data_IF_659384082630
#
_entry.id   IF_659384082630
#
_cell.length_a   1.000
_cell.length_b   1.000
_cell.length_c   1.000
_cell.angle_alpha   90.00
_cell.angle_beta   90.00
_cell.angle_gamma   90.00
#
_symmetry.space_group_name_H-M   'P 1'
#
loop_
_entity.id
_entity.type
_entity.pdbx_description
1 polymer ?
#
# COMPACT_ATOMS: atom_id res chain seq x y z
N UNK A 1 55.70 -9.26 19.90
CA UNK A 1 55.20 -7.96 20.01
C UNK A 1 53.62 -8.27 19.51
N UNK A 2 52.85 -8.60 20.10
CA UNK A 2 51.60 -8.47 19.46
C UNK A 2 51.08 -7.13 19.27
N UNK A 3 51.12 -6.86 18.05
CA UNK A 3 49.95 -5.39 17.46
C UNK A 3 48.50 -6.02 17.22
N UNK A 4 47.90 -5.62 18.48
CA UNK A 4 46.43 -5.33 18.79
C UNK A 4 45.33 -4.29 17.64
N UNK A 5 45.42 -4.66 16.21
CA UNK A 5 44.98 -3.74 15.40
C UNK A 5 43.61 -3.55 16.08
N UNK A 6 42.80 -1.85 17.13
CA UNK A 6 41.78 -1.46 17.62
C UNK A 6 41.24 -1.06 16.29
N UNK A 7 40.44 -1.93 15.21
CA UNK A 7 39.45 -1.55 14.49
C UNK A 7 37.95 -0.48 15.10
N UNK A 8 38.90 0.57 15.33
CA UNK A 8 37.33 1.59 15.17
C UNK A 8 35.89 1.19 14.31
N UNK A 9 35.10 0.87 15.10
CA UNK A 9 33.63 -0.01 14.57
C UNK A 9 33.31 1.92 13.98
N UNK A 10 33.28 1.75 12.80
CA UNK A 10 32.62 2.66 12.02
C UNK A 10 31.36 2.90 12.30
N UNK A 11 30.65 3.89 12.25
CA UNK A 11 29.53 4.08 13.12
C UNK A 11 28.62 4.73 12.07
N UNK A 12 27.83 3.29 11.08
CA UNK A 12 26.87 2.86 10.32
C UNK A 12 26.00 4.88 10.15
N UNK A 13 26.58 5.00 9.00
CA UNK A 13 25.71 6.45 8.45
C UNK A 13 23.97 6.38 8.79
N UNK A 14 23.78 6.91 9.50
CA UNK A 14 22.35 7.19 9.86
C UNK A 14 21.54 7.38 8.53
N UNK A 15 21.35 6.60 7.61
CA UNK A 15 21.07 6.46 6.15
C UNK A 15 19.62 7.46 6.29
N UNK A 16 19.51 8.33 5.53
CA UNK A 16 18.69 9.31 5.58
C UNK A 16 17.46 9.01 5.30
N UNK A 17 16.84 8.23 6.09
CA UNK A 17 15.47 7.82 5.79
C UNK A 17 14.51 8.57 5.67
N UNK A 18 13.79 8.76 4.53
CA UNK A 18 13.07 10.34 4.22
C UNK A 18 11.81 9.28 4.81
N UNK A 19 12.19 9.78 6.27
CA UNK A 19 10.48 9.60 7.13
C UNK A 19 9.57 10.39 6.45
N UNK A 20 8.54 9.50 5.85
CA UNK A 20 7.16 10.24 5.24
C UNK A 20 6.36 10.47 6.34
N UNK A 21 6.42 11.87 6.52
CA UNK A 21 5.93 12.58 8.10
C UNK A 21 4.21 12.92 7.19
N UNK A 22 2.95 12.55 7.59
CA UNK A 22 1.90 13.14 7.15
C UNK A 22 1.60 14.21 8.27
N UNK A 23 0.74 15.28 7.96
CA UNK A 23 0.38 16.05 9.00
C UNK A 23 -1.25 15.76 8.38
N UNK A 24 -1.67 15.88 9.40
CA UNK A 24 -3.16 15.91 9.71
C UNK A 24 -3.43 16.85 10.27
N UNK A 25 -4.50 17.63 9.25
CA UNK A 25 -5.52 18.93 10.49
C UNK A 25 -6.12 17.98 11.75
N UNK A 26 -6.40 18.00 12.77
CA UNK A 26 -7.39 17.23 13.58
C UNK A 26 -8.12 18.27 14.27
N UNK A 27 -9.47 18.34 13.56
CA UNK A 27 -10.48 19.07 14.32
C UNK A 27 -10.86 19.01 15.87
N UNK A 28 -10.69 20.40 16.45
CA UNK A 28 -10.97 20.32 18.36
C UNK A 28 -12.30 19.52 18.14
N UNK A 29 -12.51 18.53 19.09
CA UNK A 29 -13.12 17.34 19.54
C UNK A 29 -13.23 16.41 18.41
N UNK A 30 -12.61 16.06 17.12
CA UNK A 30 -12.25 14.96 16.58
C UNK A 30 -11.84 13.66 17.12
N UNK A 31 -12.74 12.45 16.73
CA UNK A 31 -12.52 11.26 17.50
C UNK A 31 -11.30 11.13 16.73
N UNK A 32 -10.21 10.58 17.84
CA UNK A 32 -8.81 9.92 17.24
C UNK A 32 -9.20 8.48 16.44
N UNK A 33 -9.93 8.04 16.96
CA UNK A 33 -9.96 6.92 16.40
C UNK A 33 -10.62 6.89 15.00
N UNK A 34 -11.23 8.03 14.53
CA UNK A 34 -11.65 8.35 13.38
C UNK A 34 -10.52 8.94 12.42
N UNK A 35 -9.14 9.76 12.75
CA UNK A 35 -8.29 10.18 12.30
C UNK A 35 -7.60 9.04 12.01
N UNK A 36 -7.15 7.86 12.71
CA UNK A 36 -6.68 6.73 12.54
C UNK A 36 -7.40 6.00 11.71
N UNK A 37 -8.42 5.45 11.40
CA UNK A 37 -8.93 4.89 10.32
C UNK A 37 -8.68 5.96 8.88
N UNK A 38 -8.42 6.94 9.16
CA UNK A 38 -8.43 7.99 7.76
C UNK A 38 -7.08 7.86 7.06
N UNK A 39 -6.30 7.74 8.39
CA UNK A 39 -4.86 7.68 7.72
C UNK A 39 -4.32 6.73 7.41
N UNK A 40 -4.80 5.57 8.31
CA UNK A 40 -4.80 4.14 7.76
C UNK A 40 -5.53 3.90 6.51
N UNK A 41 -6.73 4.42 6.05
CA UNK A 41 -7.28 4.73 4.35
C UNK A 41 -6.37 4.80 3.50
N UNK A 42 -5.59 6.65 3.45
CA UNK A 42 -4.77 7.23 3.00
C UNK A 42 -3.76 6.17 2.60
N UNK A 43 -3.15 5.48 3.62
CA UNK A 43 -1.72 4.48 3.49
C UNK A 43 -2.47 3.76 2.62
N UNK A 44 -3.42 3.17 2.68
CA UNK A 44 -3.86 2.02 1.98
C UNK A 44 -3.90 2.59 0.43
N UNK A 45 -4.71 3.55 0.00
CA UNK A 45 -4.76 4.24 -1.31
C UNK A 45 -3.71 4.20 -1.96
N UNK A 46 -2.43 5.50 -1.02
CA UNK A 46 -0.95 5.52 -1.73
C UNK A 46 -0.47 3.98 -2.20
N UNK A 47 -1.08 3.29 -1.80
CA UNK A 47 0.44 1.80 -2.22
C UNK A 47 1.15 1.62 -1.16
N UNK A 48 1.17 2.20 -0.09
CA UNK A 48 2.38 2.32 1.10
C UNK A 48 2.82 1.02 1.46
N UNK A 49 1.78 0.32 2.17
CA UNK A 49 1.73 -0.74 2.57
C UNK A 49 1.97 -2.00 1.84
N UNK A 50 1.44 -1.81 0.53
CA UNK A 50 1.82 -3.10 -0.36
C UNK A 50 3.04 -2.78 -1.21
N UNK A 51 3.74 -1.29 -1.11
CA UNK A 51 5.07 -1.45 -1.56
C UNK A 51 5.87 -1.83 -0.54
N UNK A 52 5.72 -2.05 0.55
CA UNK A 52 6.68 -2.24 1.74
C UNK A 52 7.06 -4.12 2.17
N UNK A 53 5.80 -4.29 1.69
CA UNK A 53 5.72 -5.84 1.48
C UNK A 53 6.27 -6.49 0.36
N UNK A 54 6.31 -5.89 -0.71
CA UNK A 54 6.66 -6.41 -1.68
C UNK A 54 8.56 -6.04 -2.01
N UNK A 55 8.85 -5.00 -1.10
CA UNK A 55 10.51 -5.10 -0.75
C UNK A 55 10.46 -6.04 0.03
N UNK A 56 9.78 -6.19 0.88
CA UNK A 56 10.68 -7.16 2.36
C UNK A 56 11.38 -8.67 1.41
N UNK A 57 10.66 -9.08 0.66
CA UNK A 57 11.61 -9.95 -0.30
C UNK A 57 11.75 -9.75 -1.36
N UNK A 58 12.88 -10.34 -2.60
CA UNK A 58 13.19 -10.34 -3.83
C UNK A 58 12.34 -10.85 -4.35
N UNK A 59 11.82 -10.48 -5.34
CA UNK A 59 10.51 -11.02 -6.61
C UNK A 59 11.66 -10.64 -7.51
N UNK A 60 11.85 -11.60 -8.40
CA UNK A 60 12.55 -11.87 -9.45
C UNK A 60 12.05 -11.67 -10.77
N UNK A 61 12.45 -11.05 -11.74
CA UNK A 61 11.89 -9.71 -12.60
C UNK A 61 10.69 -10.84 -13.63
N UNK A 62 10.78 -11.74 -13.59
CA UNK A 62 9.93 -12.68 -14.90
C UNK A 62 8.32 -13.11 -13.76
N UNK A 63 8.55 -13.30 -12.23
CA UNK A 63 7.85 -13.71 -11.46
C UNK A 63 6.90 -12.35 -10.97
N UNK A 64 7.47 -10.94 -10.95
CA UNK A 64 6.67 -9.81 -11.06
C UNK A 64 6.07 -9.50 -12.11
N UNK A 65 6.42 -9.89 -13.92
CA UNK A 65 5.46 -9.71 -14.38
C UNK A 65 4.32 -10.69 -14.35
N UNK A 66 4.50 -11.98 -13.98
CA UNK A 66 3.38 -12.86 -13.75
C UNK A 66 2.36 -12.37 -12.82
N UNK A 67 3.01 -12.05 -11.27
CA UNK A 67 1.72 -11.16 -10.56
C UNK A 67 0.99 -9.86 -11.21
N UNK A 68 2.24 -9.02 -11.75
CA UNK A 68 1.71 -8.36 -11.96
C UNK A 68 0.20 -8.00 -13.55
N UNK A 69 0.28 -9.00 -14.12
CA UNK A 69 -0.59 -9.56 -14.93
C UNK A 69 -1.45 -9.88 -14.72
N UNK A 70 -1.35 -10.85 -13.28
CA UNK A 70 -2.58 -11.75 -12.70
C UNK A 70 -3.31 -10.50 -11.66
N UNK A 71 -2.59 -9.39 -11.56
CA UNK A 71 -3.19 -8.36 -10.67
C UNK A 71 -3.90 -7.81 -11.64
N UNK A 72 -3.57 -7.15 -12.64
CA UNK A 72 -4.43 -6.57 -13.96
C UNK A 72 -5.77 -7.31 -14.48
N UNK A 73 -5.57 -8.55 -14.43
CA UNK A 73 -6.35 -9.49 -14.96
C UNK A 73 -7.63 -9.74 -13.64
N UNK A 74 -7.65 -9.28 -12.47
CA UNK A 74 -8.41 -9.58 -11.32
C UNK A 74 -9.37 -8.36 -11.51
N UNK A 75 -8.47 -6.76 -11.53
CA UNK A 75 -9.48 -5.65 -11.65
C UNK A 75 -10.06 -5.64 -12.91
N UNK A 76 -9.58 -6.36 -13.97
CA UNK A 76 -10.77 -6.21 -15.07
C UNK A 76 -11.59 -6.99 -15.17
N UNK A 77 -11.73 -7.61 -14.29
CA UNK A 77 -12.82 -8.59 -13.71
C UNK A 77 -13.57 -8.30 -13.08
N UNK A 78 -13.03 -7.52 -11.97
CA UNK A 78 -13.70 -6.65 -10.68
C UNK A 78 -14.65 -5.75 -11.29
N UNK A 79 -14.03 -5.05 -12.43
CA UNK A 79 -14.51 -3.72 -13.30
C UNK A 79 -15.78 -4.23 -13.82
N UNK A 80 -15.75 -5.35 -14.65
CA UNK A 80 -17.00 -5.95 -15.38
C UNK A 80 -17.87 -6.44 -15.10
N UNK A 81 -17.40 -7.25 -13.69
CA UNK A 81 -18.42 -7.79 -12.63
C UNK A 81 -19.06 -6.80 -11.98
N UNK A 82 -19.36 -5.36 -11.74
CA UNK A 82 -19.51 -4.20 -11.14
C UNK A 82 -20.59 -3.82 -12.38
N UNK A 83 -20.00 -3.56 -13.33
CA UNK A 83 -20.61 -3.07 -14.58
C UNK A 83 -21.81 -3.91 -14.56
N UNK A 84 -22.04 -5.43 -14.73
CA UNK A 84 -22.91 -6.25 -14.62
C UNK A 84 -24.10 -6.17 -13.58
N UNK A 85 -23.25 -5.45 -12.12
CA UNK A 85 -24.32 -5.46 -11.12
C UNK A 85 -24.58 -4.52 -10.86
N UNK A 86 -24.18 -3.05 -11.37
CA UNK A 86 -25.00 -2.08 -12.23
C UNK A 86 -26.07 -2.04 -13.00
N UNK A 87 -25.81 -2.88 -13.90
CA UNK A 87 -27.03 -2.92 -14.79
C UNK A 87 -28.27 -3.86 -14.57
N UNK A 88 -27.74 -4.67 -13.91
CA UNK A 88 -28.98 -5.75 -13.20
C UNK A 88 -29.60 -4.80 -11.65
N UNK A 89 -29.23 -3.98 -11.19
CA UNK A 89 -29.87 -3.29 -10.34
C UNK A 89 -30.77 -2.14 -11.12
N UNK A 90 -29.98 -1.54 -12.23
CA UNK A 90 -30.72 -0.22 -12.55
C UNK A 90 -32.03 -1.14 -13.44
N UNK A 91 -31.97 -2.30 -13.91
CA UNK A 91 -32.90 -2.92 -14.52
C UNK A 91 -34.45 -3.60 -13.73
N UNK A 92 -33.95 -4.04 -12.91
CA UNK A 92 -34.73 -4.02 -11.55
C UNK A 92 -35.63 -2.88 -10.43
N UNK A 93 -34.62 -1.92 -10.52
CA UNK A 93 -35.52 -0.51 -10.38
C UNK A 93 -36.58 -0.12 -11.54
N UNK A 94 -36.13 -0.38 -12.37
CA UNK A 94 -37.43 0.20 -13.61
C UNK A 94 -38.46 -1.03 -13.93
N UNK A 95 -38.49 -1.97 -13.22
CA UNK A 95 -39.17 -3.42 -13.20
C UNK A 95 -39.35 -4.25 -14.29
N UNK A 96 -38.21 -3.86 -14.78
CA UNK A 96 -38.02 -5.04 -16.45
C UNK A 96 -37.33 -6.32 -15.83
N UNK A 97 -37.26 -6.87 -14.96
CA UNK A 97 -36.34 -7.75 -14.70
C UNK A 97 -37.88 -8.96 -13.01
#
# INVERSE_FOLDING_TARGET
MLQQFVRRAVTPAVKNTQSRSLWYHVGYNEDADYVLKDLHRSMQDDGSIKQLDQRAMHEKKWQRRIRKKAESDIRNVNKRMGTIIDFCLAKQKQGSL
#
